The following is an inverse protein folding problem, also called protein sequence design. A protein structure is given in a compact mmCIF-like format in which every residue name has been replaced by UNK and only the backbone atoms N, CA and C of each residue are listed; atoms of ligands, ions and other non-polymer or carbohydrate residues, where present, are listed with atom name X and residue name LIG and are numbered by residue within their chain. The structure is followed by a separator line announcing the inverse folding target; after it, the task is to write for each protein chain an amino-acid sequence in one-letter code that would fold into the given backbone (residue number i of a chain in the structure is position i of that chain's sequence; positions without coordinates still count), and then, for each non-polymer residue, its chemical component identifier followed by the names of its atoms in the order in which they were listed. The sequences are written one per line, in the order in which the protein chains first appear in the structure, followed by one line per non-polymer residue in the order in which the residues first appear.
data_IF_550176249439
#
_entry.id   IF_550176249439
#
_cell.length_a   1.000
_cell.length_b   1.000
_cell.length_c   1.000
_cell.angle_alpha   90.00
_cell.angle_beta   90.00
_cell.angle_gamma   90.00
#
_symmetry.space_group_name_H-M   'P 1'
#
loop_
_entity.id
_entity.type
_entity.pdbx_description
1 polymer ?
#
# COMPACT_ATOMS: atom_id res chain seq x y z
N UNK A 1 -7.37 -3.98 11.26
CA UNK A 1 -6.83 -2.30 12.09
C UNK A 1 -6.65 -1.66 10.55
N UNK A 2 -7.94 -0.43 11.02
CA UNK A 2 -8.37 0.44 9.40
C UNK A 2 -6.92 1.07 8.79
N UNK A 3 -6.31 0.58 7.80
CA UNK A 3 -5.23 1.16 6.89
C UNK A 3 -5.94 2.66 6.83
N UNK A 4 -4.85 3.60 6.74
CA UNK A 4 -5.18 5.14 6.30
C UNK A 4 -4.65 5.25 5.57
N UNK A 5 -4.50 6.38 4.60
CA UNK A 5 -3.92 7.36 3.82
C UNK A 5 -3.08 8.31 4.23
N UNK A 6 -1.63 8.13 4.91
CA UNK A 6 -0.82 9.04 5.07
C UNK A 6 -0.11 10.28 4.34
N UNK A 7 0.93 11.06 4.91
CA UNK A 7 0.72 12.34 4.49
C UNK A 7 1.59 12.29 3.18
N UNK A 8 2.38 11.31 3.25
CA UNK A 8 2.95 10.81 2.07
C UNK A 8 4.26 9.22 1.43
N UNK A 9 5.04 9.52 1.03
CA UNK A 9 5.77 8.54 0.76
C UNK A 9 7.17 8.63 1.40
N UNK A 10 7.95 7.85 2.00
CA UNK A 10 9.81 8.42 2.73
C UNK A 10 10.62 8.38 2.18
N UNK A 11 11.35 8.65 1.76
CA UNK A 11 12.54 8.37 0.86
C UNK A 11 13.19 7.52 0.31
N UNK A 12 13.39 6.45 1.17
CA UNK A 12 13.30 4.71 1.36
C UNK A 12 12.75 4.37 0.63
N UNK A 13 11.05 3.91 0.21
CA UNK A 13 10.29 3.90 -0.68
C UNK A 13 10.64 4.34 -1.52
N UNK A 14 11.08 5.16 -1.86
CA UNK A 14 11.38 6.08 -2.91
C UNK A 14 12.52 5.99 -3.94
N UNK A 15 13.31 5.44 -2.92
CA UNK A 15 14.95 5.09 -3.54
C UNK A 15 14.60 3.68 -4.29
N UNK A 16 14.16 2.79 -3.41
CA UNK A 16 13.80 1.44 -3.63
C UNK A 16 12.47 1.11 -4.93
N UNK A 17 12.07 2.02 -5.27
CA UNK A 17 11.11 2.31 -6.68
C UNK A 17 11.89 3.02 -7.69
N UNK A 18 12.81 3.35 -7.19
CA UNK A 18 13.96 3.71 -8.44
C UNK A 18 13.56 5.59 -8.97
N UNK A 19 13.07 6.37 -8.01
CA UNK A 19 11.79 7.36 -8.14
C UNK A 19 13.23 8.78 -7.66
N UNK A 20 13.64 9.84 -8.01
CA UNK A 20 14.09 10.82 -7.58
C UNK A 20 13.51 11.48 -6.89
N UNK A 21 13.71 12.19 -5.13
CA UNK A 21 12.99 12.76 -4.27
C UNK A 21 12.40 14.09 -4.75
N UNK A 22 13.19 14.56 -5.73
CA UNK A 22 13.17 15.89 -6.58
C UNK A 22 11.93 15.73 -7.31
N UNK A 23 12.23 14.48 -8.44
CA UNK A 23 11.10 14.10 -9.14
C UNK A 23 10.18 14.19 -9.03
N UNK A 24 9.74 13.55 -7.74
CA UNK A 24 8.34 12.64 -7.35
C UNK A 24 7.05 13.65 -7.06
N UNK A 25 7.56 14.86 -6.40
CA UNK A 25 7.10 16.20 -6.57
C UNK A 25 6.53 16.39 -7.70
N UNK A 26 7.12 16.43 -8.87
CA UNK A 26 6.79 17.01 -10.35
C UNK A 26 5.74 16.59 -10.46
N UNK A 27 5.66 14.89 -10.57
CA UNK A 27 4.26 13.79 -11.11
C UNK A 27 3.50 13.53 -9.78
N UNK A 28 3.03 14.45 -8.73
CA UNK A 28 2.48 14.47 -8.09
C UNK A 28 2.52 13.28 -7.20
N UNK A 29 3.60 13.43 -6.68
CA UNK A 29 3.94 12.18 -5.03
C UNK A 29 4.42 12.81 -4.09
N UNK A 30 3.58 12.46 -3.01
CA UNK A 30 3.69 13.59 -1.89
C UNK A 30 4.43 12.49 -1.42
N UNK A 31 5.39 13.66 -0.56
CA UNK A 31 6.82 12.90 0.15
C UNK A 31 6.67 13.43 1.86
N UNK A 32 6.89 12.29 2.43
CA UNK A 32 7.00 12.51 4.39
C UNK A 32 8.20 12.23 4.49
N UNK A 33 8.93 13.26 4.77
CA UNK A 33 10.50 12.62 5.31
C UNK A 33 10.40 12.63 6.76
N UNK A 34 9.74 12.84 7.60
CA UNK A 34 9.42 12.51 8.71
C UNK A 34 9.29 10.57 9.17
N UNK A 35 8.47 10.23 8.52
CA UNK A 35 8.04 8.98 8.22
C UNK A 35 9.18 8.21 8.69
N UNK A 36 9.26 7.38 9.43
CA UNK A 36 10.74 6.14 9.10
C UNK A 36 9.85 5.06 9.46
N UNK A 37 10.66 3.54 8.24
CA UNK A 37 10.13 2.57 8.24
C UNK A 37 10.15 1.23 9.50
N UNK A 38 9.64 0.85 10.12
CA UNK A 38 9.90 -0.04 10.68
C UNK A 38 9.55 -1.52 10.43
N UNK A 39 8.85 -2.00 9.94
CA UNK A 39 8.66 -3.51 8.99
C UNK A 39 9.06 -3.25 7.80
N UNK A 40 9.50 -4.50 7.04
CA UNK A 40 9.86 -4.50 5.60
C UNK A 40 8.22 -4.93 5.01
N UNK A 41 7.61 -5.51 5.52
CA UNK A 41 6.34 -5.83 4.84
C UNK A 41 5.70 -4.48 4.14
N UNK A 42 5.55 -3.23 5.07
CA UNK A 42 5.20 -2.19 4.90
C UNK A 42 5.89 -1.41 3.71
N UNK A 43 7.17 -1.90 3.58
CA UNK A 43 7.95 -0.89 2.61
C UNK A 43 7.95 -1.51 1.32
N UNK A 44 7.42 -2.66 0.94
CA UNK A 44 7.59 -3.70 -0.10
C UNK A 44 6.09 -3.07 -0.41
N UNK A 45 4.93 -2.76 0.57
CA UNK A 45 3.56 -2.65 -0.32
C UNK A 45 3.94 -1.31 -0.80
N UNK A 46 4.43 -0.45 -0.04
CA UNK A 46 4.78 0.67 -0.19
C UNK A 46 5.32 1.16 -1.98
N UNK A 47 6.04 0.35 -2.25
CA UNK A 47 6.93 0.04 -2.81
C UNK A 47 6.26 0.03 -4.34
N UNK A 48 5.68 -1.13 -4.08
CA UNK A 48 4.64 -1.76 -5.09
C UNK A 48 3.52 -1.04 -5.70
N UNK A 49 2.85 -0.10 -4.51
CA UNK A 49 2.29 1.22 -4.71
C UNK A 49 2.72 2.52 -5.81
N UNK A 50 3.92 2.52 -5.48
CA UNK A 50 4.33 3.64 -5.91
C UNK A 50 4.78 2.87 -7.66
N UNK A 51 4.63 1.77 -7.81
CA UNK A 51 5.46 0.72 -9.02
C UNK A 51 3.97 0.82 -9.78
N UNK A 52 3.26 0.90 -9.37
CA UNK A 52 1.66 0.45 -9.94
C UNK A 52 0.99 2.33 -10.23
N UNK A 53 1.44 3.24 -9.54
CA UNK A 53 1.62 4.15 -10.03
C UNK A 53 1.63 4.87 -11.24
N UNK A 54 2.96 4.53 -11.16
CA UNK A 54 4.14 4.46 -12.50
C UNK A 54 3.51 4.19 -13.94
N UNK A 55 3.07 3.00 -13.72
CA UNK A 55 2.55 2.15 -14.77
C UNK A 55 1.42 2.55 -14.88
N UNK A 56 0.90 3.35 -14.71
CA UNK A 56 -1.04 4.21 -14.85
C UNK A 56 -0.96 5.41 -15.09
N UNK A 57 0.79 6.12 -14.61
CA UNK A 57 0.99 7.71 -14.97
C UNK A 57 1.21 7.89 -16.49
N UNK A 58 0.15 8.58 -16.94
CA UNK A 58 0.32 9.38 -18.07
C UNK A 58 0.91 10.73 -17.90
N UNK A 59 2.43 11.15 -18.56
CA UNK A 59 2.45 12.52 -18.66
C UNK A 59 2.95 12.90 -20.00
N UNK A 60 2.14 14.31 -19.99
CA UNK A 60 2.07 15.36 -20.76
C UNK A 60 3.64 15.86 -21.17
N UNK A 61 3.60 16.05 -22.24
CA UNK A 61 4.84 16.48 -23.28
C UNK A 61 4.42 18.33 -22.54
N UNK A 62 6.09 18.58 -22.09
CA UNK A 62 5.72 20.04 -21.14
C UNK A 62 6.05 21.24 -22.41
N UNK A 63 5.90 20.97 -23.91
CA UNK A 63 6.21 22.07 -24.64
C UNK A 63 4.66 21.36 -25.65
N UNK A 64 3.61 22.35 -25.61
CA UNK A 64 2.25 21.80 -26.74
C UNK A 64 2.48 21.84 -27.92
N UNK A 65 2.66 20.45 -28.76
CA UNK A 65 3.39 20.46 -30.17
C UNK A 65 4.49 20.22 -30.62
N UNK A 66 5.50 19.71 -29.53
CA UNK A 66 6.26 19.43 -29.70
C UNK A 66 6.81 17.69 -30.14
N UNK A 67 7.23 17.86 -31.94
CA UNK A 67 7.75 16.90 -32.22
C UNK A 67 8.50 15.76 -31.73
N UNK A 68 9.35 15.93 -30.53
CA UNK A 68 9.92 15.24 -29.83
C UNK A 68 9.29 14.79 -28.85
N UNK A 69 8.86 13.65 -28.12
CA UNK A 69 8.42 12.66 -27.10
C UNK A 69 9.74 12.83 -25.97
N UNK A 70 9.67 13.08 -24.87
CA UNK A 70 10.92 13.08 -24.30
C UNK A 70 11.19 11.77 -23.97
N UNK A 71 12.19 11.13 -23.06
CA UNK A 71 11.88 9.37 -22.75
C UNK A 71 11.06 9.65 -21.08
N UNK A 72 10.05 9.35 -21.47
CA UNK A 72 8.89 8.80 -19.84
C UNK A 72 7.79 9.72 -20.40
N UNK A 73 7.97 10.85 -21.45
CA UNK A 73 6.33 11.48 -22.08
C UNK A 73 5.58 10.44 -22.77
N UNK A 74 4.28 10.50 -22.72
CA UNK A 74 3.11 9.78 -23.34
C UNK A 74 3.14 10.40 -25.01
N UNK A 75 3.15 9.64 -25.78
CA UNK A 75 2.76 10.40 -27.19
C UNK A 75 1.24 11.13 -27.07
N UNK A 76 1.42 11.75 -28.16
CA UNK A 76 -0.05 12.78 -28.50
C UNK A 76 -1.23 11.91 -28.40
N UNK A 77 -1.40 10.57 -29.31
CA UNK A 77 -1.96 9.88 -29.72
C UNK A 77 -2.94 8.95 -28.51
N UNK A 78 -1.82 8.64 -27.38
CA UNK A 78 -2.79 8.21 -26.41
C UNK A 78 -3.18 8.96 -25.50
N UNK A 79 -3.58 10.03 -25.42
CA UNK A 79 -3.89 11.27 -24.72
C UNK A 79 -4.71 11.97 -25.16
N UNK A 80 -5.30 11.75 -26.40
CA UNK A 80 -6.92 12.48 -26.92
C UNK A 80 -8.39 12.38 -25.98
N UNK A 81 -8.22 10.81 -25.43
CA UNK A 81 -9.54 10.60 -24.39
C UNK A 81 -9.05 9.84 -23.35
N UNK A 82 -8.14 10.71 -22.36
CA UNK A 82 -7.69 9.86 -21.42
C UNK A 82 -8.56 10.89 -20.45
N UNK A 83 -9.28 10.09 -19.73
CA UNK A 83 -10.32 11.25 -18.62
C UNK A 83 -9.19 11.14 -17.37
N UNK A 84 -9.41 12.38 -16.77
CA UNK A 84 -9.08 12.42 -15.50
C UNK A 84 -9.43 11.29 -14.10
N UNK A 85 -8.97 11.13 -13.92
CA UNK A 85 -9.63 9.84 -11.84
C UNK A 85 -9.83 11.12 -10.93
N UNK A 86 -11.44 11.50 -10.73
CA UNK A 86 -11.73 12.49 -10.22
C UNK A 86 -11.87 11.47 -8.17
N UNK A 87 -11.84 10.24 -8.03
CA UNK A 87 -12.44 9.32 -7.27
C UNK A 87 -11.53 9.52 -6.29
N UNK A 88 -12.03 9.51 -4.89
CA UNK A 88 -11.45 9.21 -3.71
C UNK A 88 -11.21 7.96 -3.04
N UNK A 89 -11.44 6.99 -3.75
CA UNK A 89 -11.76 5.52 -3.11
C UNK A 89 -11.61 4.67 -4.16
N UNK A 90 -10.94 3.41 -4.42
CA UNK A 90 -10.96 2.33 -5.63
C UNK A 90 -11.37 1.08 -5.14
N UNK A 91 -11.79 0.80 -4.29
CA UNK A 91 -12.22 -0.76 -4.26
C UNK A 91 -12.70 -0.81 -2.47
N UNK A 92 -13.90 -1.38 -2.17
CA UNK A 92 -14.49 -1.77 -1.10
C UNK A 92 -14.36 -3.45 -0.38
N UNK A 93 -14.27 -3.42 0.79
CA UNK A 93 -13.81 -4.60 1.60
C UNK A 93 -15.17 -5.14 2.00
N UNK A 94 -15.37 -6.63 2.41
CA UNK A 94 -15.72 -7.41 2.57
C UNK A 94 -16.28 -7.40 4.12
N UNK A 95 -17.46 -7.54 4.55
CA UNK A 95 -17.94 -7.31 6.15
C UNK A 95 -17.64 -8.67 6.87
N UNK A 96 -16.71 -8.93 7.14
CA UNK A 96 -16.65 -10.40 8.13
C UNK A 96 -17.11 -9.69 9.79
N UNK A 97 -17.92 -9.99 9.96
CA UNK A 97 -18.71 -9.61 11.39
C UNK A 97 -17.68 -9.60 12.66
N UNK A 98 -16.91 -8.24 13.09
CA UNK A 98 -15.85 -7.77 13.65
C UNK A 98 -15.92 -8.08 15.05
N UNK A 99 -17.43 -8.09 15.65
CA UNK A 99 -17.86 -8.70 17.08
C UNK A 99 -17.64 -10.13 17.06
N UNK A 100 -17.80 -10.99 15.98
CA UNK A 100 -17.45 -12.49 16.22
C UNK A 100 -16.09 -12.88 16.93
N UNK A 101 -14.79 -11.88 15.65
CA UNK A 101 -14.04 -12.09 15.62
C UNK A 101 -13.03 -11.56 17.30
N UNK A 102 -13.48 -10.84 17.45
CA UNK A 102 -13.17 -10.20 19.05
C UNK A 102 -13.65 -11.05 20.02
N UNK A 103 -14.76 -11.38 20.31
CA UNK A 103 -15.36 -12.68 20.86
C UNK A 103 -14.38 -13.63 20.95
N UNK A 104 -13.90 -14.44 19.87
CA UNK A 104 -13.63 -15.55 19.99
C UNK A 104 -11.59 -15.66 20.51
N UNK A 105 -11.46 -14.09 20.26
CA UNK A 105 -10.07 -13.77 20.47
C UNK A 105 -9.73 -13.72 22.17
N UNK A 106 -10.81 -13.19 22.70
CA UNK A 106 -11.20 -12.97 23.99
C UNK A 106 -11.14 -14.36 24.66
N UNK A 107 -11.93 -15.49 24.73
CA UNK A 107 -12.34 -16.73 24.59
C UNK A 107 -10.92 -17.55 24.64
N UNK A 108 -10.39 -17.30 23.62
CA UNK A 108 -9.16 -18.58 23.41
C UNK A 108 -7.98 -17.24 24.28
N UNK A 109 -7.97 -16.26 24.63
CA UNK A 109 -6.92 -15.81 25.76
C UNK A 109 -7.40 -16.33 26.60
N UNK A 110 -8.75 -16.34 27.29
CA UNK A 110 -8.97 -16.73 28.81
C UNK A 110 -8.58 -17.76 28.97
N UNK A 111 -9.12 -19.11 28.13
CA UNK A 111 -9.02 -20.23 28.14
C UNK A 111 -8.07 -21.01 27.56
N UNK A 112 -6.74 -20.25 27.30
CA UNK A 112 -5.48 -20.87 26.79
C UNK A 112 -4.56 -22.10 27.59
N UNK A 113 -4.84 -21.12 29.25
CA UNK A 113 -3.71 -22.04 30.36
C UNK A 113 -4.62 -23.19 30.50
N UNK A 114 -5.92 -23.42 30.34
CA UNK A 114 -6.69 -24.51 30.70
C UNK A 114 -6.77 -25.05 29.53
N UNK A 115 -6.63 -24.92 28.20
CA UNK A 115 -6.49 -25.61 26.68
C UNK A 115 -4.98 -26.65 27.26
N UNK A 116 -4.48 -25.60 27.16
CA UNK A 116 -2.57 -26.46 27.69
C UNK A 116 -2.61 -27.55 28.24
N UNK A 117 -2.97 -26.97 29.78
CA UNK A 117 -3.22 -28.14 30.77
C UNK A 117 -4.18 -29.59 30.45
N UNK A 118 -5.37 -28.96 29.88
CA UNK A 118 -6.30 -30.48 29.34
C UNK A 118 -5.36 -31.37 27.99
N UNK A 119 -4.86 -29.95 27.30
CA UNK A 119 -3.72 -30.89 26.65
C UNK A 119 -2.58 -31.45 26.66
N UNK A 120 -1.72 -31.05 27.87
CA UNK A 120 -0.94 -32.08 28.81
C UNK A 120 -1.84 -33.08 29.61
N UNK A 121 -2.07 -33.24 30.13
CA UNK A 121 -3.14 -34.11 30.54
C UNK A 121 -3.73 -34.90 29.50
N UNK A 122 -4.22 -34.82 28.22
CA UNK A 122 -4.44 -35.38 27.72
C UNK A 122 -2.90 -36.51 27.49
N UNK A 123 -2.22 -35.64 26.75
CA UNK A 123 -0.82 -36.42 26.22
C UNK A 123 -0.18 -37.26 27.05
N UNK A 124 -0.15 -36.88 28.50
CA UNK A 124 0.17 -37.72 29.84
C UNK A 124 -0.77 -39.08 29.67
N UNK A 125 -2.02 -39.35 29.52
CA UNK A 125 -2.57 -40.10 29.30
C UNK A 125 -2.85 -41.21 27.97
N UNK A 126 -2.07 -40.43 27.23
CA UNK A 126 -1.55 -41.48 25.66
C UNK A 126 -0.16 -41.80 25.84
N UNK A 127 0.51 -41.97 26.70
CA UNK A 127 1.68 -42.52 27.17
C UNK A 127 1.60 -43.23 28.13
#
# INVERSE_FOLDING_TARGET
MKLRLGKGFTLDELKEAKIPKKYAKTIGIAIDHRRRNRCTESLQANVERLKLYMSKLLLFPKKAGAKKVRKGDTPRSELQNVAQNTLKEIIPEKEASAYKQLKKARTNKHYLGERMKKAKDAAAKET
#
